data_IF_198601396807
#
_entry.id   IF_198601396807
#
_cell.length_a   1.000
_cell.length_b   1.000
_cell.length_c   1.000
_cell.angle_alpha   90.00
_cell.angle_beta   90.00
_cell.angle_gamma   90.00
#
_symmetry.space_group_name_H-M   'P 1'
#
loop_
_entity.id
_entity.type
_entity.pdbx_description
1 polymer ?
#
# COMPACT_ATOMS: atom_id res chain seq x y z
N UNK A 1 23.45 12.73 7.66
CA UNK A 1 23.45 13.00 6.79
C UNK A 1 22.87 11.97 5.87
N UNK A 2 21.95 12.40 4.93
CA UNK A 2 20.88 11.46 4.07
C UNK A 2 21.74 11.44 2.97
N UNK A 3 22.23 10.07 2.21
CA UNK A 3 23.10 9.45 1.71
C UNK A 3 22.15 9.36 0.73
N UNK A 4 21.75 10.53 -0.51
CA UNK A 4 21.01 10.50 -2.01
C UNK A 4 21.68 8.95 -2.07
N UNK A 5 20.14 8.22 -2.02
CA UNK A 5 20.62 7.11 -2.84
C UNK A 5 20.36 7.21 -4.40
N UNK A 6 21.63 6.81 -4.79
CA UNK A 6 21.49 6.71 -6.10
C UNK A 6 21.18 5.59 -6.84
N UNK A 7 20.43 5.72 -7.84
CA UNK A 7 19.74 4.32 -8.57
C UNK A 7 20.73 3.34 -8.85
N UNK A 8 21.12 2.96 -8.28
CA UNK A 8 22.46 1.32 -8.54
C UNK A 8 21.65 0.23 -9.28
N UNK A 9 20.64 0.34 -9.19
CA UNK A 9 19.93 -1.32 -9.47
C UNK A 9 19.37 -0.97 -10.98
N UNK A 10 19.35 -2.25 -11.29
CA UNK A 10 18.55 -2.58 -12.91
C UNK A 10 17.17 -1.44 -13.08
N UNK A 11 16.88 -1.03 -13.91
CA UNK A 11 15.61 0.04 -14.35
C UNK A 11 14.94 -1.37 -15.60
N UNK A 12 13.54 -1.61 -15.13
CA UNK A 12 12.83 -2.30 -15.67
C UNK A 12 12.23 -2.09 -17.79
N UNK A 13 12.36 -2.94 -17.99
CA UNK A 13 11.64 -2.54 -19.76
C UNK A 13 10.60 -1.86 -19.53
N UNK A 14 9.71 -3.35 -18.85
CA UNK A 14 8.35 -2.93 -18.84
C UNK A 14 7.59 -2.70 -17.29
N UNK A 15 6.89 -1.42 -17.06
CA UNK A 15 6.60 -1.22 -15.96
C UNK A 15 5.86 -2.17 -15.02
N UNK A 16 6.05 -1.83 -13.50
CA UNK A 16 4.68 -2.49 -12.78
C UNK A 16 3.79 -1.22 -12.62
N UNK A 17 2.47 -1.80 -12.94
CA UNK A 17 1.32 -0.62 -12.83
C UNK A 17 0.59 -0.68 -11.36
N UNK A 18 0.39 0.30 -10.37
CA UNK A 18 -0.40 0.35 -9.61
C UNK A 18 -1.53 0.80 -9.24
N UNK A 19 -2.49 0.42 -9.58
CA UNK A 19 -3.86 1.04 -10.02
C UNK A 19 -4.28 2.13 -9.13
N UNK A 20 -3.86 1.59 -7.47
CA UNK A 20 -4.81 2.64 -6.06
C UNK A 20 -4.03 4.13 -7.01
N UNK A 21 -2.84 4.53 -7.26
CA UNK A 21 -2.71 5.65 -7.65
C UNK A 21 -2.71 6.05 -8.89
N UNK A 22 -3.07 4.95 -9.96
CA UNK A 22 -2.50 5.21 -11.58
C UNK A 22 -1.12 5.29 -11.79
N UNK A 23 -0.08 5.11 -11.01
CA UNK A 23 1.06 4.99 -11.45
C UNK A 23 2.12 4.03 -11.90
N UNK A 24 3.22 3.97 -13.27
CA UNK A 24 4.02 3.03 -13.31
C UNK A 24 5.04 3.24 -12.67
N UNK A 25 6.00 2.08 -12.10
CA UNK A 25 7.27 1.82 -11.25
C UNK A 25 8.26 0.87 -12.17
N UNK A 26 9.35 1.63 -12.59
CA UNK A 26 10.44 0.93 -13.45
C UNK A 26 11.38 0.48 -12.53
N UNK A 27 11.96 0.97 -11.27
CA UNK A 27 12.65 0.26 -10.24
C UNK A 27 12.48 0.07 -9.06
N UNK A 28 13.46 -0.74 -8.05
CA UNK A 28 12.89 -1.13 -6.73
C UNK A 28 13.07 -0.13 -5.71
N UNK A 29 13.88 1.01 -6.54
CA UNK A 29 13.98 1.93 -5.24
C UNK A 29 12.86 2.96 -5.45
N UNK A 30 12.21 2.75 -6.40
CA UNK A 30 10.56 3.53 -6.77
C UNK A 30 9.96 2.63 -5.95
N UNK A 31 9.74 1.66 -5.94
CA UNK A 31 8.83 0.31 -5.21
C UNK A 31 8.89 0.90 -3.95
N UNK A 32 10.69 0.61 -3.24
CA UNK A 32 10.66 1.02 -2.01
C UNK A 32 9.87 2.51 -1.24
N UNK A 33 10.12 3.33 -2.13
CA UNK A 33 9.32 4.72 -1.94
C UNK A 33 8.48 4.69 -1.78
N UNK A 34 7.24 3.74 -2.80
CA UNK A 34 6.23 3.77 -2.75
C UNK A 34 5.42 2.92 -1.29
N UNK A 35 6.24 1.59 -1.41
CA UNK A 35 6.11 1.37 -0.05
C UNK A 35 6.14 1.91 1.17
N UNK A 36 6.71 2.64 1.76
CA UNK A 36 7.77 3.37 2.56
C UNK A 36 6.13 4.89 3.13
N UNK A 37 5.88 5.48 1.74
CA UNK A 37 5.32 6.61 1.71
C UNK A 37 3.33 6.52 1.52
N UNK A 38 3.18 4.96 1.12
CA UNK A 38 1.98 4.63 1.05
C UNK A 38 1.50 3.46 1.96
N UNK A 39 2.08 3.19 2.48
CA UNK A 39 1.24 2.04 3.64
C UNK A 39 0.18 1.49 3.98
N UNK A 40 -0.54 2.94 3.94
CA UNK A 40 -2.49 2.11 4.23
C UNK A 40 -2.99 1.38 2.71
N UNK A 41 -2.12 1.67 1.44
CA UNK A 41 -2.65 1.06 0.38
C UNK A 41 -2.00 0.18 0.15
N UNK A 42 -1.09 -0.58 0.57
CA UNK A 42 -0.61 -1.86 0.64
C UNK A 42 -1.47 -3.24 1.25
N UNK A 43 -1.85 -3.88 0.39
CA UNK A 43 -2.97 -5.02 0.40
C UNK A 43 -2.14 -5.84 -0.73
N UNK A 44 -3.59 -6.88 -0.85
CA UNK A 44 -3.26 -8.15 -1.38
C UNK A 44 -3.40 -7.95 -2.70
N UNK A 45 -3.99 -6.58 -3.15
CA UNK A 45 -4.02 -6.42 -4.81
C UNK A 45 -2.57 -5.93 -4.89
N UNK A 46 -1.62 -5.15 -4.53
CA UNK A 46 -0.40 -5.07 -4.91
C UNK A 46 0.72 -6.40 -4.43
N UNK A 47 0.89 -6.56 -3.32
CA UNK A 47 1.67 -7.67 -2.55
C UNK A 47 1.05 -8.94 -3.09
N UNK A 48 1.31 -9.28 -4.10
CA UNK A 48 0.65 -10.43 -5.10
C UNK A 48 1.84 -11.42 -5.91
N UNK A 49 1.39 -12.34 -6.38
CA UNK A 49 2.68 -12.91 -7.14
C UNK A 49 2.91 -12.41 -8.51
N UNK A 50 2.19 -11.75 -8.83
CA UNK A 50 2.75 -10.57 -10.48
C UNK A 50 3.33 -9.78 -9.79
N UNK A 51 3.44 -9.20 -8.80
CA UNK A 51 4.88 -7.86 -8.68
C UNK A 51 5.75 -9.14 -8.09
N UNK A 52 5.50 -10.13 -7.20
CA UNK A 52 6.93 -11.18 -7.89
C UNK A 52 7.95 -11.64 -8.81
N UNK A 53 6.89 -11.81 -9.72
CA UNK A 53 7.59 -12.33 -11.07
C UNK A 53 8.25 -10.91 -12.31
N UNK A 54 7.23 -9.87 -11.60
CA UNK A 54 7.77 -8.72 -11.97
C UNK A 54 9.40 -8.32 -11.47
N UNK A 55 9.72 -8.53 -10.34
CA UNK A 55 10.81 -8.57 -9.47
C UNK A 55 11.95 -9.27 -9.88
N UNK A 56 11.59 -10.49 -10.05
CA UNK A 56 12.35 -11.63 -11.12
C UNK A 56 12.69 -11.33 -12.25
N UNK A 57 11.53 -10.99 -13.56
CA UNK A 57 11.85 -10.80 -14.74
C UNK A 57 12.32 -9.65 -15.14
N UNK A 58 12.12 -8.54 -14.82
CA UNK A 58 12.40 -7.40 -14.99
C UNK A 58 13.36 -6.94 -14.28
N UNK A 59 13.69 -6.98 -12.99
CA UNK A 59 14.61 -6.37 -12.21
C UNK A 59 15.87 -7.68 -11.97
N UNK A 60 15.43 -8.73 -12.05
CA UNK A 60 16.79 -10.07 -12.09
C UNK A 60 16.92 -10.15 -10.27
N UNK A 61 16.07 -9.61 -9.75
CA UNK A 61 15.84 -10.23 -8.41
C UNK A 61 15.38 -11.18 -7.54
N UNK A 62 16.34 -12.41 -8.00
CA UNK A 62 15.95 -14.01 -8.04
C UNK A 62 15.55 -14.14 -6.64
N UNK A 63 17.11 -13.70 -5.38
CA UNK A 63 16.67 -14.22 -3.85
C UNK A 63 15.46 -13.37 -3.45
N UNK A 64 15.29 -12.23 -4.05
CA UNK A 64 14.06 -11.62 -3.16
C UNK A 64 12.47 -12.43 -3.71
N UNK A 65 12.80 -12.46 -4.98
CA UNK A 65 11.47 -12.99 -5.83
C UNK A 65 10.82 -13.91 -4.87
N UNK A 66 12.17 -14.94 -4.53
CA UNK A 66 12.47 -16.76 -3.68
C UNK A 66 11.92 -16.31 -2.09
N UNK A 67 12.08 -15.51 -1.73
CA UNK A 67 11.57 -15.26 -0.44
C UNK A 67 10.57 -14.92 -0.36
N UNK A 68 10.03 -13.24 -1.23
CA UNK A 68 8.18 -13.10 -1.37
C UNK A 68 7.88 -14.11 -1.78
N UNK A 69 7.62 -15.29 -2.54
CA UNK A 69 6.81 -16.27 -3.36
C UNK A 69 6.50 -16.84 -1.75
N UNK A 70 7.40 -17.52 -1.11
CA UNK A 70 7.60 -18.20 0.22
C UNK A 70 6.59 -17.65 0.76
N UNK A 71 6.59 -16.15 1.43
CA UNK A 71 5.88 -15.38 2.12
C UNK A 71 4.79 -15.76 1.72
N UNK A 72 3.98 -15.61 0.46
CA UNK A 72 2.70 -15.52 0.11
C UNK A 72 2.09 -17.10 0.32
N UNK A 73 2.92 -18.15 -0.30
CA UNK A 73 2.80 -19.25 -0.15
C UNK A 73 2.31 -19.61 1.10
N UNK A 74 2.45 -19.59 2.28
CA UNK A 74 3.14 -19.30 3.96
C UNK A 74 1.59 -18.52 4.47
N UNK A 75 1.00 -17.68 3.54
CA UNK A 75 0.14 -16.89 4.44
C UNK A 75 0.69 -15.97 5.37
N UNK A 76 2.23 -15.83 5.40
CA UNK A 76 2.70 -14.97 6.43
C UNK A 76 2.10 -12.73 6.41
N UNK A 77 0.92 -12.89 5.77
CA UNK A 77 0.69 -11.64 5.70
C UNK A 77 1.28 -10.88 4.98
N UNK A 78 1.23 -9.30 4.86
CA UNK A 78 1.35 -8.04 4.35
C UNK A 78 2.66 -7.43 4.79
N UNK A 79 2.68 -7.49 6.30
CA UNK A 79 3.74 -6.91 6.98
C UNK A 79 5.16 -7.33 6.81
N UNK A 80 4.75 -8.76 6.80
CA UNK A 80 6.33 -10.13 6.37
C UNK A 80 6.64 -9.33 4.97
N UNK A 81 5.91 -9.12 4.31
CA UNK A 81 6.40 -9.07 2.67
C UNK A 81 7.43 -7.53 2.22
N UNK A 82 6.35 -6.68 3.01
CA UNK A 82 7.16 -5.38 3.30
C UNK A 82 8.69 -5.47 4.05
N UNK A 83 8.42 -6.09 5.16
CA UNK A 83 9.86 -6.13 5.77
C UNK A 83 10.50 -6.98 5.21
N UNK A 84 10.17 -7.84 4.68
CA UNK A 84 11.60 -8.73 3.86
C UNK A 84 11.97 -8.08 2.16
N UNK A 85 10.82 -7.06 1.35
CA UNK A 85 11.71 -5.66 0.44
C UNK A 85 12.49 -5.12 1.07
N UNK A 86 12.33 -4.43 1.90
CA UNK A 86 13.20 -3.31 2.60
C UNK A 86 14.01 -4.04 3.53
N UNK A 87 14.42 -5.17 3.80
CA UNK A 87 15.81 -5.88 4.28
C UNK A 87 16.30 -6.45 3.82
N UNK A 88 16.03 -6.69 2.33
CA UNK A 88 16.51 -7.32 1.00
C UNK A 88 17.28 -6.75 0.48
N UNK A 89 16.70 -5.33 0.39
CA UNK A 89 17.10 -4.05 -0.14
C UNK A 89 18.31 -3.37 0.30
N UNK A 90 18.14 -3.10 1.66
CA UNK A 90 18.36 -2.31 2.37
C UNK A 90 18.41 -0.87 2.12
N UNK A 91 16.75 -0.44 1.82
CA UNK A 91 16.73 0.93 1.49
C UNK A 91 16.27 1.81 2.64
N UNK A 92 15.99 1.20 3.78
CA UNK A 92 15.73 2.22 4.74
C UNK A 92 17.04 2.01 5.77
N UNK A 93 17.29 3.25 7.18
CA UNK A 93 18.64 2.92 8.04
C UNK A 93 17.27 2.17 8.81
N UNK A 94 18.07 1.92 9.98
CA UNK A 94 17.77 1.02 11.19
C UNK A 94 17.02 1.80 11.46
N UNK A 95 16.94 2.90 12.22
CA UNK A 95 15.92 3.69 12.96
C UNK A 95 14.46 3.80 11.86
N UNK A 96 14.27 4.19 10.55
CA UNK A 96 13.44 4.13 9.77
C UNK A 96 12.78 2.73 9.56
N UNK A 97 13.45 1.59 9.63
CA UNK A 97 12.92 0.28 9.62
C UNK A 97 12.23 0.16 10.78
N UNK A 98 13.10 0.45 11.82
CA UNK A 98 12.06 -0.15 13.14
C UNK A 98 11.04 0.91 13.41
N UNK A 99 11.18 1.97 12.76
CA UNK A 99 9.38 2.77 13.03
C UNK A 99 8.66 2.20 11.97
N UNK A 100 8.91 2.08 10.56
CA UNK A 100 8.26 0.71 9.90
C UNK A 100 7.56 -0.26 10.52
N UNK A 101 8.14 -0.95 11.24
CA UNK A 101 7.81 -2.21 12.17
C UNK A 101 6.69 -1.99 12.55
N UNK A 102 7.27 -0.81 13.58
CA UNK A 102 6.17 -0.25 14.56
C UNK A 102 4.60 -0.27 13.79
N UNK A 103 4.68 1.04 12.80
CA UNK A 103 3.84 1.50 12.23
C UNK A 103 2.74 0.11 11.37
N UNK A 104 3.51 -1.07 10.89
CA UNK A 104 2.92 -2.53 10.58
C UNK A 104 2.28 -2.88 11.27
N UNK A 105 2.91 -3.32 12.54
CA UNK A 105 2.60 -3.93 14.00
C UNK A 105 0.87 -3.37 13.84
N UNK A 106 1.11 -2.15 14.47
CA UNK A 106 -0.03 -1.06 14.96
C UNK A 106 -1.26 -1.21 13.56
N UNK A 107 -1.13 -0.94 12.30
CA UNK A 107 -1.63 -1.46 11.64
C UNK A 107 -2.65 -2.77 11.43
N UNK A 108 -2.17 -3.56 11.51
CA UNK A 108 -2.75 -5.07 12.21
C UNK A 108 -3.07 -5.52 12.86
N UNK A 109 -3.13 -4.43 14.42
CA UNK A 109 -3.97 -4.92 15.18
C UNK A 109 -5.31 -4.17 14.99
N UNK A 110 -5.45 -3.62 13.95
CA UNK A 110 -7.07 -2.39 14.16
C UNK A 110 -7.89 -3.32 13.25
N UNK A 111 -9.46 -3.52 13.31
CA UNK A 111 -10.36 -3.63 12.78
C UNK A 111 -10.46 -3.39 11.26
N UNK A 112 -10.63 -4.53 10.59
CA UNK A 112 -10.58 -4.69 8.74
C UNK A 112 -11.10 -2.93 8.22
N UNK A 113 -12.68 -2.97 8.84
CA UNK A 113 -12.77 -1.57 8.77
C UNK A 113 -12.28 -0.30 9.21
N UNK A 114 -11.81 -0.26 9.73
CA UNK A 114 -11.09 0.80 10.52
C UNK A 114 -9.74 1.07 9.14
N UNK A 115 -8.86 -0.05 8.91
CA UNK A 115 -7.84 0.26 8.08
C UNK A 115 -8.22 0.84 6.86
N UNK A 116 -9.70 0.14 6.01
CA UNK A 116 -10.31 0.39 5.02
C UNK A 116 -11.06 1.90 4.96
N UNK A 117 -11.26 2.22 6.10
CA UNK A 117 -11.74 3.89 6.36
C UNK A 117 -10.09 4.91 6.10
N UNK A 118 -9.14 4.32 7.01
CA UNK A 118 -7.97 4.76 6.98
C UNK A 118 -7.30 5.04 5.30
N UNK A 119 -7.61 3.89 4.85
CA UNK A 119 -7.34 3.96 3.43
C UNK A 119 -7.60 5.04 2.06
N UNK A 120 -9.06 4.76 2.84
CA UNK A 120 -10.24 6.06 1.82
C UNK A 120 -9.59 7.53 2.40
N UNK A 121 -9.27 8.02 3.96
CA UNK A 121 -9.00 8.75 4.41
C UNK A 121 -7.68 9.64 3.88
N UNK A 122 -6.94 8.53 3.23
CA UNK A 122 -5.22 8.52 2.67
C UNK A 122 -5.54 8.87 1.22
N UNK A 123 -6.59 8.10 0.14
CA UNK A 123 -6.94 8.82 -0.93
C UNK A 123 -7.65 10.16 -1.31
N UNK A 124 -8.44 10.11 0.08
CA UNK A 124 -8.62 12.12 -0.10
C UNK A 124 -7.64 12.93 -0.12
N UNK A 125 -6.93 12.89 0.82
CA UNK A 125 -5.66 13.72 1.16
C UNK A 125 -4.92 13.76 -0.39
N UNK A 126 -4.96 12.44 -0.65
CA UNK A 126 -4.36 12.76 -2.20
C UNK A 126 -4.94 12.83 -3.86
N UNK A 127 -5.97 13.12 -3.46
CA UNK A 127 -7.19 13.99 -4.12
C UNK A 127 -7.55 12.79 -5.16
N UNK A 128 -7.35 11.44 -4.50
CA UNK A 128 -7.95 10.68 -5.79
C UNK A 128 -9.34 9.95 -5.05
N UNK A 129 -10.87 10.80 -5.43
CA UNK A 129 -11.53 11.16 -4.88
C UNK A 129 -12.68 9.98 -5.46
N UNK A 130 -12.14 9.35 -6.37
CA UNK A 130 -12.94 8.35 -7.17
C UNK A 130 -12.75 7.00 -6.32
N UNK A 131 -11.39 6.43 -6.06
CA UNK A 131 -10.82 5.23 -5.65
C UNK A 131 -11.30 5.53 -4.23
N UNK A 132 -11.46 6.98 -3.39
CA UNK A 132 -11.58 7.33 -2.00
C UNK A 132 -12.95 6.26 -1.86
N UNK A 133 -13.83 6.99 -2.37
CA UNK A 133 -15.43 6.71 -2.50
C UNK A 133 -15.40 4.95 -2.71
N UNK A 134 -15.05 4.35 -3.62
CA UNK A 134 -14.75 2.92 -3.70
C UNK A 134 -14.29 2.23 -2.56
N UNK A 135 -13.59 2.61 -1.75
CA UNK A 135 -12.91 2.15 -0.56
C UNK A 135 -14.00 2.34 0.46
N UNK A 136 -14.62 3.46 0.89
CA UNK A 136 -15.55 3.81 1.77
C UNK A 136 -16.61 2.75 1.82
N UNK A 137 -16.89 2.88 0.39
CA UNK A 137 -18.19 1.77 0.32
C UNK A 137 -17.92 0.30 0.60
N UNK A 138 -16.68 -0.07 0.18
CA UNK A 138 -16.29 -1.62 0.84
C UNK A 138 -16.32 -1.42 2.31
N UNK A 139 -15.55 -0.36 3.00
CA UNK A 139 -16.08 -0.02 4.41
C UNK A 139 -16.98 -0.37 5.63
N UNK A 140 -18.34 0.47 4.67
CA UNK A 140 -19.60 0.43 5.16
C UNK A 140 -20.63 -1.06 4.59
N UNK A 141 -20.12 -1.73 3.72
CA UNK A 141 -20.52 -2.92 3.91
C UNK A 141 -19.75 -4.21 4.95
N UNK A 142 -18.87 -3.91 5.65
CA UNK A 142 -18.20 -4.62 5.89
C UNK A 142 -18.58 -4.19 7.53
N UNK A 143 -18.45 -3.12 7.70
CA UNK A 143 -18.89 -2.30 9.19
C UNK A 143 -20.68 -2.90 9.95
N UNK A 144 -21.52 -3.71 9.26
CA UNK A 144 -22.64 -4.30 9.65
C UNK A 144 -21.94 -5.58 10.34
N UNK A 145 -20.92 -5.96 10.07
CA UNK A 145 -20.57 -7.15 11.30
C UNK A 145 -19.37 -7.04 12.40
N UNK A 146 -19.07 -5.62 11.85
CA UNK A 146 -18.08 -5.12 13.07
C UNK A 146 -18.80 -4.40 14.58
N UNK A 147 -19.54 -3.35 14.28
CA UNK A 147 -20.28 -2.90 14.80
C UNK A 147 -19.39 -1.61 15.56
N UNK A 148 -18.94 -0.97 14.63
CA UNK A 148 -18.29 0.45 15.64
C UNK A 148 -19.29 1.49 14.99
N UNK A 149 -20.34 1.63 15.33
CA UNK A 149 -21.67 2.25 15.30
C UNK A 149 -22.09 3.75 14.53
N UNK A 150 -22.69 4.03 14.44
CA UNK A 150 -23.25 4.92 13.93
C UNK A 150 -22.29 6.32 13.65
N UNK A 151 -21.57 6.72 15.04
CA UNK A 151 -20.65 7.92 14.06
C UNK A 151 -19.73 7.39 13.27
N UNK A 152 -19.42 6.22 13.49
CA UNK A 152 -18.22 5.96 12.30
C UNK A 152 -18.48 6.09 11.13
N UNK A 153 -20.08 5.34 10.96
CA UNK A 153 -20.50 5.48 9.44
C UNK A 153 -21.07 6.71 9.26
N UNK A 154 -21.15 7.80 9.95
CA UNK A 154 -21.22 9.40 9.83
C UNK A 154 -20.15 9.85 9.50
N UNK A 155 -19.26 9.89 9.92
CA UNK A 155 -17.48 10.22 9.15
C UNK A 155 -17.27 9.55 7.90
N UNK A 156 -17.95 8.56 7.61
CA UNK A 156 -17.51 7.90 5.99
C UNK A 156 -18.15 8.63 5.19
N UNK A 157 -19.86 8.69 5.43
CA UNK A 157 -20.49 8.99 4.65
C UNK A 157 -20.66 10.86 4.14
N UNK A 158 -19.82 11.71 5.29
CA UNK A 158 -19.36 13.24 5.51
C UNK A 158 -18.26 13.17 4.39
N UNK A 159 -17.13 12.17 3.96
CA UNK A 159 -16.11 11.69 3.30
C UNK A 159 -16.04 11.71 2.48
N UNK A 160 -17.09 10.85 2.11
CA UNK A 160 -17.79 10.14 0.50
C UNK A 160 -18.50 11.86 0.03
N UNK A 161 -19.32 11.92 0.69
CA UNK A 161 -20.08 13.32 0.28
C UNK A 161 -19.17 14.58 0.18
N UNK A 162 -17.80 14.82 0.80
CA UNK A 162 -17.39 15.28 -0.10
C UNK A 162 -16.30 15.38 -1.43
N UNK A 163 -16.26 13.67 -1.37
CA UNK A 163 -15.26 13.27 -2.56
C UNK A 163 -16.57 13.66 -3.71
N UNK A 164 -17.65 13.16 -3.92
CA UNK A 164 -18.91 13.60 -4.82
C UNK A 164 -18.99 14.76 -5.38
N UNK A 165 -18.80 15.75 -4.33
CA UNK A 165 -18.42 17.19 -4.68
C UNK A 165 -17.61 17.77 -5.29
N UNK A 166 -16.02 17.33 -5.00
CA UNK A 166 -15.44 17.42 -5.29
C UNK A 166 -15.08 16.87 -6.98
N UNK A 167 -15.91 15.15 -7.40
CA UNK A 167 -15.64 15.11 -8.62
C UNK A 167 -16.82 15.48 -9.19
N UNK A 168 -18.17 16.33 -8.86
CA UNK A 168 -18.88 16.30 -9.54
C UNK A 168 -18.78 18.14 -10.37
N UNK A 169 -17.42 19.40 -9.55
CA UNK A 169 -17.16 20.29 -10.15
C UNK A 169 -16.24 20.06 -10.82
N UNK A 170 -15.56 18.79 -11.76
CA UNK A 170 -14.41 18.97 -12.35
C UNK A 170 -15.54 18.01 -14.09
N UNK A 171 -16.52 18.41 -13.95
CA UNK A 171 -17.40 18.06 -15.16
C UNK A 171 -17.99 19.63 -15.92
#
# INVERSE_FOLDING_TARGET
MSGYILCQLKRAELPYYIENISTNIYSIEELCYYFYHNIYLLDETILNEHLCDWLRKELGLEKLYRRLYKILEENLGTSEFILAVFKEINYLTHSEFKELNQKLTLLNQQPQVLREKKKGDYLVENRMYVNAVKIYENALQKEDKEGLGEQFNGGIYHNMGCCLLYTSRCV
#
